data_IF_902756402192
#
_entry.id   IF_902756402192
#
_cell.length_a   1.000
_cell.length_b   1.000
_cell.length_c   1.000
_cell.angle_alpha   90.00
_cell.angle_beta   90.00
_cell.angle_gamma   90.00
#
_symmetry.space_group_name_H-M   'P 1'
#
loop_
_entity.id
_entity.type
_entity.pdbx_description
1 polymer ?
#
# COMPACT_ATOMS: atom_id res chain seq x y z
N UNK A 1 12.31 11.55 0.09
CA UNK A 1 13.33 11.66 -0.59
C UNK A 1 13.16 10.46 -1.50
N UNK A 2 12.88 11.28 -2.81
CA UNK A 2 13.10 10.30 -4.34
C UNK A 2 14.53 9.83 -4.56
N UNK A 3 14.68 8.33 -4.88
CA UNK A 3 15.78 8.13 -5.32
C UNK A 3 16.19 8.64 -6.68
N UNK A 4 17.04 8.88 -6.94
CA UNK A 4 17.93 9.54 -8.38
C UNK A 4 17.62 8.17 -9.15
N UNK A 5 17.39 7.80 -10.22
CA UNK A 5 17.16 7.03 -11.11
C UNK A 5 18.36 6.97 -12.25
N UNK A 6 18.66 5.68 -12.14
CA UNK A 6 20.28 5.43 -12.41
C UNK A 6 19.83 4.84 -13.94
N UNK A 7 19.84 5.93 -15.04
CA UNK A 7 19.78 5.91 -16.37
C UNK A 7 20.31 5.11 -17.25
N UNK A 8 21.77 4.80 -16.89
CA UNK A 8 22.55 3.43 -17.16
C UNK A 8 21.85 2.39 -17.11
N UNK A 9 21.58 2.42 -15.40
CA UNK A 9 21.26 0.76 -15.24
C UNK A 9 19.72 0.61 -15.33
N UNK A 10 19.14 1.57 -15.87
CA UNK A 10 17.39 1.44 -16.26
C UNK A 10 17.39 0.90 -17.65
N UNK A 11 18.89 1.45 -18.77
CA UNK A 11 18.61 0.95 -20.30
C UNK A 11 19.44 -0.36 -20.19
N UNK A 12 20.32 -0.63 -19.34
CA UNK A 12 20.56 -1.92 -19.42
C UNK A 12 19.14 -3.31 -18.71
N UNK A 13 19.03 -2.47 -17.65
CA UNK A 13 17.83 -3.42 -16.87
C UNK A 13 16.84 -3.77 -17.86
N UNK A 14 16.41 -3.04 -19.22
CA UNK A 14 15.63 -2.94 -20.26
C UNK A 14 15.94 -3.90 -21.34
N UNK A 15 17.72 -3.89 -21.05
CA UNK A 15 18.13 -5.12 -22.28
C UNK A 15 18.09 -6.45 -21.41
N UNK A 16 17.63 -6.97 -20.44
CA UNK A 16 17.68 -7.91 -19.94
C UNK A 16 18.65 -8.54 -19.11
N UNK A 17 19.27 -6.95 -18.27
CA UNK A 17 20.24 -7.31 -17.06
C UNK A 17 19.24 -7.10 -15.91
N UNK A 18 19.16 -8.35 -15.13
CA UNK A 18 18.56 -8.36 -13.79
C UNK A 18 19.63 -7.86 -12.74
N UNK A 19 21.17 -8.02 -13.01
CA UNK A 19 21.70 -7.24 -11.93
C UNK A 19 21.29 -5.48 -11.91
N UNK A 20 21.39 -5.07 -12.95
CA UNK A 20 20.83 -3.59 -13.01
C UNK A 20 19.35 -3.33 -12.47
N UNK A 21 18.25 -4.23 -12.87
CA UNK A 21 17.09 -3.95 -12.31
C UNK A 21 16.95 -4.01 -10.55
N UNK A 22 18.35 -4.86 -10.00
CA UNK A 22 17.99 -5.12 -8.90
C UNK A 22 19.04 -3.76 -8.29
N UNK A 23 19.78 -3.10 -8.83
CA UNK A 23 19.99 -1.77 -8.34
C UNK A 23 19.16 -0.69 -8.41
N UNK A 24 18.48 -0.83 -9.25
CA UNK A 24 17.11 0.05 -9.50
C UNK A 24 15.89 0.03 -8.60
N UNK A 25 15.81 -0.85 -7.93
CA UNK A 25 15.03 -1.43 -6.77
C UNK A 25 14.86 -1.24 -5.42
N UNK A 26 16.68 -2.27 -5.24
CA UNK A 26 17.15 -1.96 -3.64
C UNK A 26 16.73 -0.98 -3.01
N UNK A 27 17.29 -0.04 -2.92
CA UNK A 27 16.84 1.57 -2.25
C UNK A 27 15.57 1.56 -2.25
N UNK A 28 14.26 1.09 -2.70
CA UNK A 28 12.82 1.25 -2.98
C UNK A 28 12.13 0.09 -2.34
N UNK A 29 12.84 -1.52 -2.03
CA UNK A 29 12.15 -2.28 -1.44
C UNK A 29 11.53 -2.08 -0.18
N UNK A 30 12.17 -1.48 0.75
CA UNK A 30 12.31 -1.41 2.50
C UNK A 30 11.13 -0.52 2.14
N UNK A 31 10.97 0.86 1.39
CA UNK A 31 9.64 2.33 1.37
C UNK A 31 8.54 0.76 0.95
N UNK A 32 8.61 0.15 -0.41
CA UNK A 32 7.54 -0.76 -1.04
C UNK A 32 6.94 -1.30 0.14
N UNK A 33 7.93 -1.69 1.03
CA UNK A 33 7.56 -3.10 2.12
C UNK A 33 6.90 -2.10 3.06
N UNK A 34 6.84 -0.94 3.67
CA UNK A 34 6.43 -0.57 4.12
C UNK A 34 5.04 -0.20 4.25
N UNK A 35 5.00 0.31 3.04
CA UNK A 35 3.53 0.97 2.14
C UNK A 35 2.79 -0.28 2.19
N UNK A 36 3.07 -1.54 1.56
CA UNK A 36 2.41 -2.59 1.55
C UNK A 36 1.92 -3.05 2.62
N UNK A 37 3.13 -3.46 3.92
CA UNK A 37 2.70 -3.73 5.52
C UNK A 37 1.35 -2.54 5.94
N UNK A 38 1.59 -1.15 5.58
CA UNK A 38 0.12 -0.50 5.87
C UNK A 38 -0.93 -0.41 5.58
N UNK A 39 -1.01 -0.76 4.00
CA UNK A 39 -1.92 -1.18 3.32
C UNK A 39 -2.96 -2.59 3.31
N UNK A 40 -2.12 -3.63 3.68
CA UNK A 40 -2.66 -4.90 3.93
C UNK A 40 -3.09 -5.12 5.59
N UNK A 41 -2.07 -4.65 6.50
CA UNK A 41 -2.37 -4.89 8.04
C UNK A 41 -1.59 -6.54 7.92
N UNK A 42 -0.69 -6.81 7.58
CA UNK A 42 -0.55 -8.34 7.50
C UNK A 42 1.00 -8.75 6.60
N UNK A 43 2.04 -8.97 7.32
CA UNK A 43 3.22 -8.76 6.97
C UNK A 43 3.88 -10.02 5.53
N UNK A 44 3.10 -10.80 5.67
CA UNK A 44 3.18 -12.17 4.61
C UNK A 44 2.32 -11.75 3.60
N UNK A 45 1.29 -10.97 3.35
CA UNK A 45 0.79 -10.80 2.26
C UNK A 45 1.75 -9.30 1.65
N UNK A 46 2.13 -8.74 2.47
CA UNK A 46 2.61 -7.64 2.52
C UNK A 46 4.24 -8.15 1.19
N UNK A 47 4.64 -8.98 2.04
CA UNK A 47 6.07 -9.48 1.28
C UNK A 47 5.56 -10.26 -0.11
N UNK A 48 4.82 -10.69 -0.27
CA UNK A 48 3.96 -11.32 -1.21
C UNK A 48 3.92 -9.90 -2.49
N UNK A 49 2.85 -9.37 -1.63
CA UNK A 49 2.77 -8.49 -2.87
C UNK A 49 3.99 -7.08 -3.37
N UNK A 50 4.91 -7.50 -2.57
CA UNK A 50 6.13 -6.59 -2.98
C UNK A 50 6.79 -7.41 -4.27
N UNK A 51 7.01 -8.58 -3.68
CA UNK A 51 7.60 -9.56 -4.94
C UNK A 51 6.94 -10.00 -6.11
N UNK A 52 5.45 -10.24 -6.16
CA UNK A 52 4.50 -10.02 -7.16
C UNK A 52 4.46 -8.39 -7.86
N UNK A 53 5.23 -7.45 -7.28
CA UNK A 53 5.18 -5.92 -8.06
C UNK A 53 6.46 -6.15 -8.72
N UNK A 54 7.46 -6.80 -8.00
CA UNK A 54 8.97 -6.36 -8.24
C UNK A 54 8.81 -7.80 -9.69
N UNK A 55 8.26 -8.69 -9.75
CA UNK A 55 8.05 -9.57 -11.02
C UNK A 55 7.37 -8.78 -11.83
N UNK A 56 6.17 -8.05 -12.18
CA UNK A 56 5.71 -7.20 -12.78
C UNK A 56 6.54 -6.39 -13.38
N UNK A 57 7.32 -5.51 -12.30
CA UNK A 57 8.15 -4.46 -12.87
C UNK A 57 9.17 -4.97 -13.88
N UNK A 58 9.57 -5.83 -13.48
CA UNK A 58 10.60 -6.69 -14.41
C UNK A 58 9.80 -6.68 -16.06
N UNK A 59 9.02 -7.52 -15.81
CA UNK A 59 8.34 -8.23 -17.04
C UNK A 59 7.67 -6.43 -17.89
N UNK A 60 7.25 -5.40 -17.07
CA UNK A 60 6.69 -4.20 -17.72
C UNK A 60 7.50 -2.98 -18.05
N UNK A 61 8.87 -3.65 -17.25
CA UNK A 61 9.97 -2.21 -17.58
C UNK A 61 9.99 -1.17 -18.89
N UNK A 62 10.08 -2.17 -20.15
CA UNK A 62 9.70 -1.60 -21.25
C UNK A 62 8.69 -0.49 -21.65
N UNK A 63 7.62 -1.07 -21.11
CA UNK A 63 6.29 0.16 -20.92
C UNK A 63 6.56 1.28 -20.43
N UNK A 64 7.84 1.26 -19.73
CA UNK A 64 7.99 2.73 -18.97
C UNK A 64 8.82 3.47 -20.12
N UNK A 65 7.74 4.38 -20.37
CA UNK A 65 8.27 5.50 -21.34
C UNK A 65 9.18 6.88 -20.83
N UNK A 66 8.97 7.24 -19.52
CA UNK A 66 9.48 8.58 -18.99
C UNK A 66 10.62 7.60 -17.87
N UNK A 67 11.37 7.62 -17.71
CA UNK A 67 12.49 7.32 -16.42
C UNK A 67 12.31 7.86 -15.15
N UNK A 68 11.78 9.36 -15.40
CA UNK A 68 11.26 10.50 -14.35
C UNK A 68 9.96 9.96 -13.57
N UNK A 69 9.46 8.69 -14.32
CA UNK A 69 8.23 8.43 -13.58
C UNK A 69 8.31 6.74 -12.91
N UNK A 70 9.64 7.02 -13.05
CA UNK A 70 10.13 5.65 -12.40
C UNK A 70 9.37 4.84 -11.48
N UNK A 71 9.36 5.84 -10.21
CA UNK A 71 9.24 5.59 -8.23
C UNK A 71 7.32 5.71 -8.55
N UNK A 72 6.96 6.77 -9.40
CA UNK A 72 4.82 6.87 -9.19
C UNK A 72 5.14 5.31 -10.31
N UNK A 73 5.87 4.84 -11.28
CA UNK A 73 5.12 3.89 -12.09
C UNK A 73 5.20 2.60 -11.33
N UNK A 74 6.09 2.40 -10.57
CA UNK A 74 6.47 1.15 -9.40
C UNK A 74 5.18 1.04 -8.00
N UNK A 75 5.35 2.60 -7.55
CA UNK A 75 4.01 2.84 -6.51
C UNK A 75 2.94 2.10 -7.23
N UNK A 76 2.53 2.56 -8.39
CA UNK A 76 1.50 2.28 -8.70
C UNK A 76 1.02 0.21 -8.93
N UNK A 77 2.20 -0.04 -9.54
CA UNK A 77 2.45 -1.24 -9.61
C UNK A 77 2.09 -2.45 -8.23
N UNK A 78 2.68 -1.73 -7.23
CA UNK A 78 2.61 -2.53 -5.73
C UNK A 78 1.35 -2.00 -5.10
N UNK A 79 0.45 -1.07 -5.79
CA UNK A 79 -0.76 -0.89 -4.97
C UNK A 79 -2.01 -1.23 -5.97
N UNK A 80 -1.58 -1.53 -6.95
CA UNK A 80 -2.71 -2.44 -7.86
C UNK A 80 -2.18 -3.96 -7.43
N UNK A 81 -1.45 -4.57 -6.93
CA UNK A 81 -0.80 -5.51 -6.26
C UNK A 81 -1.59 -6.00 -4.74
N UNK A 82 -1.17 -4.75 -4.06
CA UNK A 82 -2.20 -4.82 -2.56
C UNK A 82 -3.29 -5.14 -2.81
N UNK A 83 -4.15 -4.09 -3.77
CA UNK A 83 -5.47 -3.98 -4.27
C UNK A 83 -6.00 -5.44 -4.19
N UNK A 84 -5.35 -5.91 -5.63
CA UNK A 84 -5.53 -7.28 -5.46
C UNK A 84 -5.57 -8.75 -4.60
N UNK A 85 -4.78 -8.50 -3.48
CA UNK A 85 -4.67 -9.47 -2.43
C UNK A 85 -5.78 -9.30 -2.12
N UNK A 86 -5.72 -7.78 -1.10
CA UNK A 86 -6.87 -7.81 -0.73
C UNK A 86 -8.45 -8.04 -0.96
N UNK A 87 -8.48 -7.76 -2.09
CA UNK A 87 -10.13 -8.56 -2.75
C UNK A 87 -10.10 -9.79 -3.00
N UNK A 88 -8.79 -10.13 -2.97
CA UNK A 88 -9.04 -12.32 -2.96
C UNK A 88 -9.27 -12.83 -1.18
N UNK A 89 -8.37 -11.49 -0.71
CA UNK A 89 -9.01 -12.49 0.90
C UNK A 89 -10.38 -12.07 1.43
N UNK A 90 -10.81 -11.18 0.86
CA UNK A 90 -12.47 -10.63 1.23
C UNK A 90 -13.30 -11.49 0.20
N UNK A 91 -13.11 -12.41 -1.13
CA UNK A 91 -13.78 -13.38 -1.55
C UNK A 91 -13.44 -14.52 -0.58
N UNK A 92 -12.59 -14.93 -0.19
CA UNK A 92 -12.18 -16.49 0.45
C UNK A 92 -12.51 -16.48 1.58
N UNK A 93 -12.72 -15.34 2.42
CA UNK A 93 -13.71 -14.98 3.98
C UNK A 93 -15.02 -15.20 3.38
N UNK A 94 -15.20 -14.51 2.69
CA UNK A 94 -17.24 -14.54 2.23
C UNK A 94 -17.79 -16.17 1.87
N UNK A 95 -16.45 -16.65 1.37
CA UNK A 95 -17.23 -17.80 1.04
C UNK A 95 -16.94 -18.78 1.99
N UNK A 96 -15.59 -18.59 3.11
CA UNK A 96 -15.50 -19.50 4.81
C UNK A 96 -16.23 -19.21 5.71
N UNK A 97 -17.13 -18.49 4.89
CA UNK A 97 -18.12 -17.36 6.51
C UNK A 97 -19.40 -18.08 6.41
N UNK A 98 -20.59 -18.70 7.47
CA UNK A 98 -21.38 -18.89 7.61
C UNK A 98 -22.16 -17.44 7.60
N UNK A 99 -23.26 -17.14 7.30
CA UNK A 99 -24.39 -15.92 7.24
C UNK A 99 -24.03 -14.95 8.73
N UNK A 100 -23.61 -16.22 9.54
CA UNK A 100 -24.08 -15.40 10.99
C UNK A 100 -22.88 -14.44 11.57
N UNK A 101 -21.19 -14.76 11.10
CA UNK A 101 -20.07 -14.15 12.06
C UNK A 101 -19.10 -12.87 11.53
N UNK A 102 -20.02 -11.92 10.68
CA UNK A 102 -19.55 -10.58 10.37
C UNK A 102 -18.92 -10.57 11.31
N UNK A 103 -18.39 -10.11 12.12
CA UNK A 103 -18.04 -9.89 13.65
C UNK A 103 -16.97 -10.68 14.24
N UNK A 104 -15.58 -10.25 14.13
CA UNK A 104 -14.53 -10.55 14.85
C UNK A 104 -13.36 -11.37 14.14
N UNK A 105 -12.34 -10.61 13.98
CA UNK A 105 -10.99 -10.71 13.34
C UNK A 105 -9.93 -10.25 14.19
N UNK A 106 -9.47 -11.14 14.98
CA UNK A 106 -8.97 -10.71 16.44
C UNK A 106 -7.17 -10.64 15.36
N UNK A 107 -6.34 -9.42 15.30
CA UNK A 107 -5.28 -9.24 14.74
C UNK A 107 -4.06 -9.57 16.18
N UNK A 108 -3.44 -10.85 16.00
CA UNK A 108 -2.60 -11.16 16.64
C UNK A 108 -2.23 -10.28 17.88
N UNK A 109 -1.69 -11.32 18.99
CA UNK A 109 -1.16 -11.36 20.21
C UNK A 109 0.66 -10.38 20.39
N UNK A 110 0.59 -9.52 21.37
CA UNK A 110 2.22 -9.35 21.69
C UNK A 110 1.40 -8.41 22.60
N UNK A 111 1.97 -8.79 23.87
CA UNK A 111 2.05 -7.92 25.25
C UNK A 111 3.21 -6.78 25.67
N UNK A 112 2.39 -5.72 25.61
CA UNK A 112 2.92 -4.67 26.70
C UNK A 112 2.55 -3.36 27.01
N UNK A 113 2.06 -2.84 27.99
CA UNK A 113 0.83 -2.27 28.88
C UNK A 113 1.50 -0.34 28.76
N UNK A 114 2.13 0.00 27.40
CA UNK A 114 2.73 1.22 27.12
C UNK A 114 1.17 1.84 26.81
N UNK A 115 0.64 3.53 27.06
CA UNK A 115 -0.28 4.08 25.93
C UNK A 115 -0.39 3.97 25.21
N UNK A 116 1.34 4.76 24.91
CA UNK A 116 1.16 4.26 22.89
C UNK A 116 1.33 3.00 22.24
N UNK A 117 1.16 1.75 23.03
CA UNK A 117 0.95 -0.15 22.14
C UNK A 117 -0.85 0.20 22.26
N UNK A 118 -1.43 0.71 23.29
CA UNK A 118 -3.27 0.69 23.40
C UNK A 118 -3.05 2.04 22.45
N UNK A 119 -2.49 2.97 22.04
CA UNK A 119 -3.29 4.13 20.71
C UNK A 119 -2.78 3.40 19.65
N UNK A 120 -1.68 2.60 19.49
CA UNK A 120 -1.20 1.99 18.15
C UNK A 120 -2.06 1.06 17.69
N UNK A 121 -2.33 0.18 18.43
CA UNK A 121 -3.53 -1.37 17.93
C UNK A 121 -4.65 -0.49 18.00
N UNK A 122 -5.36 0.38 18.73
CA UNK A 122 -6.12 1.39 18.19
C UNK A 122 -6.76 1.50 16.77
N UNK A 123 -5.12 2.62 16.56
CA UNK A 123 -5.07 3.19 14.81
C UNK A 123 -4.85 1.52 14.08
N UNK A 124 -4.13 0.39 14.49
CA UNK A 124 -4.38 -0.90 13.54
C UNK A 124 -5.96 -0.90 13.15
N UNK A 125 -6.96 -1.54 14.06
CA UNK A 125 -8.16 -1.60 14.51
C UNK A 125 -8.80 -0.67 13.47
N UNK A 126 -8.57 0.79 13.53
CA UNK A 126 -9.39 1.78 13.02
C UNK A 126 -9.28 1.79 11.27
N UNK A 127 -7.84 1.72 10.97
CA UNK A 127 -7.63 1.14 10.07
C UNK A 127 -7.93 0.19 9.12
N UNK A 128 -8.17 -1.15 9.93
CA UNK A 128 -8.77 -1.99 9.05
C UNK A 128 -10.31 -2.20 8.65
N UNK A 129 -11.37 -1.03 9.46
CA UNK A 129 -12.11 -0.32 8.80
C UNK A 129 -12.42 0.13 7.40
N UNK A 130 -11.23 0.40 7.52
CA UNK A 130 -11.44 1.54 6.12
C UNK A 130 -11.42 0.64 5.07
N UNK A 131 -12.09 1.06 3.85
CA UNK A 131 -11.92 0.48 2.47
C UNK A 131 -10.02 0.25 2.66
N UNK A 132 -10.41 -0.58 1.33
CA UNK A 132 -8.47 -0.73 0.29
C UNK A 132 -8.58 0.56 -0.10
N UNK A 133 -9.03 0.99 -0.57
CA UNK A 133 -9.24 3.16 -1.59
C UNK A 133 -8.67 3.65 -0.70
N UNK A 134 -9.39 3.89 0.66
CA UNK A 134 -9.45 4.66 1.80
C UNK A 134 -7.85 4.60 2.30
N UNK A 135 -7.41 3.25 2.93
CA UNK A 135 -6.36 3.22 3.22
C UNK A 135 -5.13 3.82 2.39
N UNK A 136 -5.20 2.98 1.50
CA UNK A 136 -4.09 3.34 -0.18
C UNK A 136 -3.96 5.46 -0.09
N UNK A 137 -4.88 5.74 0.11
CA UNK A 137 -4.86 7.44 -0.34
C UNK A 137 -4.22 7.80 1.10
N UNK A 138 -4.58 7.21 2.27
CA UNK A 138 -4.38 7.52 3.60
C UNK A 138 -2.89 7.25 4.05
N UNK A 139 -2.14 6.46 3.33
CA UNK A 139 -0.94 5.85 3.50
C UNK A 139 0.12 6.97 2.77
N UNK A 140 -0.62 6.50 0.99
CA UNK A 140 0.57 7.69 -0.16
C UNK A 140 0.31 8.65 0.52
N UNK A 141 -0.47 9.51 1.43
CA UNK A 141 -0.78 10.85 1.55
C UNK A 141 0.65 11.00 2.99
N UNK A 142 0.08 10.38 3.83
CA UNK A 142 0.47 10.69 5.20
C UNK A 142 1.86 9.95 5.68
N UNK A 143 1.97 8.16 5.37
CA UNK A 143 2.95 7.63 5.61
C UNK A 143 4.42 8.17 4.41
N UNK A 144 3.96 7.94 3.39
CA UNK A 144 5.10 8.40 1.88
C UNK A 144 5.29 9.96 1.71
N UNK A 145 4.32 10.45 2.42
CA UNK A 145 4.46 11.73 2.17
C UNK A 145 4.18 12.59 0.39
N UNK A 146 3.52 11.70 -0.67
CA UNK A 146 3.49 11.87 -1.38
C UNK A 146 2.27 13.28 -1.92
N UNK A 147 2.67 13.82 -2.99
CA UNK A 147 1.87 15.46 -2.74
C UNK A 147 -0.01 14.39 -3.97
N UNK A 148 -0.78 15.26 -3.54
CA UNK A 148 -1.99 14.60 -3.62
C UNK A 148 -2.12 14.60 -5.22
N UNK A 149 -1.37 15.67 -6.49
CA UNK A 149 -1.24 15.75 -7.87
C UNK A 149 -0.45 13.61 -8.13
N UNK A 150 0.75 13.56 -7.04
CA UNK A 150 0.96 12.26 -7.57
C UNK A 150 0.83 11.12 -7.56
N UNK A 151 -0.29 11.20 -6.27
CA UNK A 151 -1.42 10.55 -5.77
C UNK A 151 -2.41 10.19 -7.02
N UNK A 152 -2.96 11.35 -7.66
CA UNK A 152 -4.22 10.57 -8.41
C UNK A 152 -3.37 10.34 -9.63
N UNK A 153 -2.55 10.35 -9.82
CA UNK A 153 -1.52 9.52 -11.14
C UNK A 153 -1.42 8.40 -11.07
N UNK A 154 -0.98 7.81 -10.13
CA UNK A 154 -0.81 6.55 -9.23
C UNK A 154 -2.15 5.92 -9.43
N UNK A 155 -3.00 6.39 -8.78
CA UNK A 155 -4.20 5.63 -8.80
C UNK A 155 -5.38 5.76 -9.97
N UNK A 156 -4.75 6.63 -11.15
CA UNK A 156 -5.54 7.08 -12.12
C UNK A 156 -6.87 7.48 -12.05
N UNK A 157 -6.88 8.51 -11.07
CA UNK A 157 -8.13 9.23 -10.83
C UNK A 157 -8.09 10.72 -10.99
N UNK A 158 -8.86 11.62 -11.62
CA UNK A 158 -8.54 13.29 -11.88
C UNK A 158 -8.58 13.50 -10.22
N UNK A 159 -7.25 14.75 -10.31
CA UNK A 159 -7.35 15.22 -8.97
C UNK A 159 -7.84 15.60 -7.99
N UNK A 160 -9.43 16.32 -8.57
CA UNK A 160 -10.69 16.51 -7.87
C UNK A 160 -11.43 15.83 -7.25
N UNK A 161 -10.88 14.18 -7.74
CA UNK A 161 -11.33 13.12 -7.21
C UNK A 161 -10.71 12.73 -5.97
N UNK A 162 -9.12 12.69 -6.11
CA UNK A 162 -8.14 12.35 -5.33
C UNK A 162 -8.47 13.41 -4.03
N UNK A 163 -8.78 14.39 -4.08
CA UNK A 163 -8.72 15.87 -2.96
C UNK A 163 -10.55 15.05 -2.07
N UNK A 164 -11.25 14.87 -3.14
CA UNK A 164 -12.60 14.55 -2.40
C UNK A 164 -11.96 13.12 -1.27
N UNK A 165 -12.00 11.93 -1.77
CA UNK A 165 -11.97 10.80 -1.26
C UNK A 165 -10.69 10.96 -0.47
N UNK A 166 -9.41 11.39 -0.14
CA UNK A 166 -8.87 11.73 1.09
C UNK A 166 -9.51 12.29 2.17
N UNK A 167 -10.17 13.33 1.83
CA UNK A 167 -11.49 13.95 2.91
C UNK A 167 -12.28 13.09 3.37
N UNK A 168 -12.92 12.37 2.14
CA UNK A 168 -13.73 11.36 2.84
C UNK A 168 -12.75 10.20 3.94
N UNK A 169 -11.47 10.04 3.32
CA UNK A 169 -10.99 9.17 4.36
C UNK A 169 -10.50 8.97 5.36
N UNK A 170 -10.34 10.26 6.02
CA UNK A 170 -9.78 11.36 6.93
C UNK A 170 -11.59 10.88 7.90
N UNK A 171 -12.50 11.32 7.38
CA UNK A 171 -13.73 11.08 7.97
C UNK A 171 -13.98 9.84 8.03
N UNK A 172 -13.77 8.87 7.48
CA UNK A 172 -13.86 7.39 8.08
C UNK A 172 -12.85 7.08 9.10
N UNK A 173 -11.82 7.17 9.02
CA UNK A 173 -10.63 7.44 10.35
C UNK A 173 -11.17 7.68 11.49
N UNK A 174 -11.60 8.93 11.41
CA UNK A 174 -12.09 9.70 12.57
C UNK A 174 -12.95 8.88 13.36
N UNK A 175 -13.99 8.53 12.42
CA UNK A 175 -14.86 7.75 12.83
C UNK A 175 -14.69 6.26 13.66
N UNK A 176 -13.89 5.65 12.82
CA UNK A 176 -13.57 4.32 13.18
C UNK A 176 -12.49 4.51 14.58
N UNK A 177 -11.73 5.53 14.86
CA UNK A 177 -10.85 6.01 16.31
C UNK A 177 -11.90 6.32 17.12
N UNK A 178 -12.94 7.13 16.82
CA UNK A 178 -13.95 7.52 17.94
C UNK A 178 -14.92 6.12 18.31
N UNK A 179 -14.78 5.10 17.33
CA UNK A 179 -15.39 3.81 17.71
C UNK A 179 -14.34 2.73 18.57
N UNK A 180 -13.32 3.23 18.40
CA UNK A 180 -12.44 1.90 19.02
C UNK A 180 -12.29 2.92 21.17
N UNK A 181 -12.53 4.26 20.63
CA UNK A 181 -12.20 5.00 21.84
C UNK A 181 -13.26 4.68 22.98
N UNK A 182 -14.30 4.40 22.74
CA UNK A 182 -15.81 4.15 22.73
C UNK A 182 -15.47 2.70 23.56
N UNK A 183 -14.69 1.88 23.39
CA UNK A 183 -14.70 0.59 23.79
C UNK A 183 -14.11 0.27 25.19
#
# INVERSE_FOLDING_TARGET
MEAIVDLGALDRARDGDSSAFDVLVEARVGSMLRTAMAIMGDEAEARDAVQDALVSAWSELGALRDPGAFDAWLTRILVNRCRRGLRRRGRVRAREMPVEAASEVAGATGADPGGAVVERRALERAFDRLSVDERTLLVLHHLEGRPLASIAEVLGIPLGTAKSRLSSARKSLERALEREEAR
#
